data_IF_933210517719
#
_entry.id   IF_933210517719
#
_cell.length_a   1.000
_cell.length_b   1.000
_cell.length_c   1.000
_cell.angle_alpha   90.00
_cell.angle_beta   90.00
_cell.angle_gamma   90.00
#
_symmetry.space_group_name_H-M   'P 1'
#
loop_
_entity.id
_entity.type
_entity.pdbx_description
1 polymer ?
#
# COMPACT_ATOMS: atom_id res chain seq x y z
N UNK A 1 41.10 -23.35 -62.22
CA UNK A 1 40.58 -24.55 -62.90
C UNK A 1 38.90 -24.25 -61.59
N UNK A 2 37.73 -24.01 -61.75
CA UNK A 2 36.60 -24.88 -61.50
C UNK A 2 36.16 -24.19 -60.18
N UNK A 3 35.03 -24.16 -59.54
CA UNK A 3 33.99 -22.89 -59.88
C UNK A 3 33.25 -23.05 -59.11
N UNK A 4 32.56 -21.41 -58.65
CA UNK A 4 31.48 -21.28 -58.00
C UNK A 4 30.14 -21.98 -57.54
N UNK A 5 29.58 -22.43 -56.39
CA UNK A 5 28.03 -22.02 -56.17
C UNK A 5 27.48 -22.56 -54.60
N UNK A 6 27.23 -21.83 -53.39
CA UNK A 6 26.07 -21.41 -53.73
C UNK A 6 25.26 -22.71 -52.82
N UNK A 7 24.71 -22.25 -51.78
CA UNK A 7 23.78 -21.35 -50.71
C UNK A 7 22.54 -22.77 -50.82
N UNK A 8 22.02 -23.40 -49.90
CA UNK A 8 20.76 -22.92 -49.32
C UNK A 8 19.78 -24.20 -48.71
N UNK A 9 19.28 -23.54 -47.47
CA UNK A 9 17.61 -24.17 -47.16
C UNK A 9 17.92 -25.20 -46.04
N UNK A 10 17.34 -24.87 -44.88
CA UNK A 10 16.23 -25.68 -44.43
C UNK A 10 15.59 -24.80 -42.92
N UNK A 11 14.78 -23.74 -43.04
CA UNK A 11 14.52 -23.11 -41.89
C UNK A 11 13.78 -23.56 -41.52
N UNK A 12 14.00 -24.34 -40.34
CA UNK A 12 12.36 -24.65 -39.65
C UNK A 12 11.93 -23.50 -38.50
N UNK A 13 10.84 -22.92 -39.38
CA UNK A 13 9.68 -21.75 -39.03
C UNK A 13 9.48 -22.71 -37.87
N UNK A 14 9.24 -22.99 -36.73
CA UNK A 14 8.25 -23.20 -35.49
C UNK A 14 8.72 -21.82 -34.32
N UNK A 15 7.78 -20.83 -34.73
CA UNK A 15 7.32 -19.71 -33.88
C UNK A 15 5.76 -19.89 -33.55
N UNK A 16 6.51 -20.73 -32.24
CA UNK A 16 4.94 -20.94 -31.22
C UNK A 16 4.58 -19.67 -30.39
N UNK A 17 3.72 -18.96 -31.23
CA UNK A 17 3.31 -17.96 -30.48
C UNK A 17 2.33 -18.49 -29.68
N UNK A 18 2.36 -18.66 -28.31
CA UNK A 18 2.07 -18.63 -27.08
C UNK A 18 1.55 -16.92 -26.90
N UNK A 19 0.59 -17.07 -27.05
CA UNK A 19 -0.63 -15.88 -26.65
C UNK A 19 -0.66 -16.10 -25.10
N UNK A 20 -0.10 -15.51 -24.35
CA UNK A 20 -0.26 -15.62 -22.93
C UNK A 20 -1.26 -14.55 -22.20
N UNK A 21 -2.25 -14.99 -22.17
CA UNK A 21 -3.92 -14.39 -21.41
C UNK A 21 -2.86 -13.47 -19.94
N UNK A 22 -2.44 -12.46 -20.20
CA UNK A 22 -2.10 -11.68 -19.37
C UNK A 22 -3.37 -11.32 -18.27
N UNK A 23 -3.29 -12.22 -17.31
CA UNK A 23 -3.99 -12.05 -16.39
C UNK A 23 -3.95 -10.77 -15.69
N UNK A 24 -4.93 -9.85 -15.97
CA UNK A 24 -5.27 -8.28 -15.54
C UNK A 24 -5.45 -8.78 -14.10
N UNK A 25 -4.60 -9.16 -13.31
CA UNK A 25 -4.94 -9.03 -11.81
C UNK A 25 -5.41 -7.95 -11.44
N UNK A 26 -6.48 -7.78 -11.18
CA UNK A 26 -7.16 -6.62 -10.45
C UNK A 26 -6.80 -6.52 -9.24
N UNK A 27 -5.78 -5.80 -8.28
CA UNK A 27 -5.35 -5.05 -7.48
C UNK A 27 -6.24 -4.99 -6.44
N UNK A 28 -7.54 -5.73 -6.31
CA UNK A 28 -8.35 -5.38 -4.91
C UNK A 28 -8.22 -5.10 -3.64
N UNK A 29 -8.10 -3.95 -2.83
CA UNK A 29 -8.05 -4.21 -1.52
C UNK A 29 -6.62 -4.10 -1.04
N UNK A 30 -5.64 -3.30 -1.61
CA UNK A 30 -4.75 -3.14 -0.83
C UNK A 30 -4.99 -2.05 0.70
N UNK A 31 -5.92 -1.08 0.13
CA UNK A 31 -6.36 -0.27 1.32
C UNK A 31 -7.26 -0.29 2.61
N UNK A 32 -7.01 -0.26 3.86
CA UNK A 32 -8.21 -0.39 4.81
C UNK A 32 -9.47 0.52 4.37
N UNK A 33 -10.34 0.45 4.66
CA UNK A 33 -11.47 1.19 4.03
C UNK A 33 -12.62 1.41 5.00
N UNK A 34 -13.45 2.35 5.12
CA UNK A 34 -14.15 1.94 6.31
C UNK A 34 -15.47 1.77 5.47
N UNK A 35 -16.74 1.48 5.48
CA UNK A 35 -17.87 0.86 4.97
C UNK A 35 -18.64 1.63 3.59
N UNK A 36 -17.97 2.37 3.22
CA UNK A 36 -18.19 3.24 2.53
C UNK A 36 -17.07 3.55 1.60
N UNK A 37 -16.31 2.73 1.40
CA UNK A 37 -14.93 2.29 0.92
C UNK A 37 -13.87 3.66 0.34
N UNK A 38 -13.69 4.56 1.73
CA UNK A 38 -12.62 5.64 2.13
C UNK A 38 -11.99 4.77 2.91
N UNK A 39 -10.52 5.72 2.46
CA UNK A 39 -9.58 5.14 2.88
C UNK A 39 -9.20 5.45 4.54
N UNK A 40 -8.44 5.02 5.12
CA UNK A 40 -7.66 5.10 6.42
C UNK A 40 -9.13 6.17 7.11
N UNK A 41 -10.66 5.93 7.34
CA UNK A 41 -11.70 6.66 7.72
C UNK A 41 -12.07 7.90 7.31
N UNK A 42 -11.34 8.56 6.37
CA UNK A 42 -11.39 9.78 5.51
C UNK A 42 -10.48 10.70 6.50
N UNK A 43 -9.28 10.26 6.92
CA UNK A 43 -8.08 11.08 7.42
C UNK A 43 -7.24 11.00 5.57
N UNK A 44 -6.64 12.64 6.10
CA UNK A 44 -6.47 13.30 4.99
C UNK A 44 -4.64 12.53 5.15
N UNK A 45 -4.44 11.82 4.20
CA UNK A 45 -2.78 10.99 4.72
C UNK A 45 -1.84 11.77 3.74
N UNK A 46 -2.14 12.68 2.99
CA UNK A 46 -0.93 14.00 3.42
C UNK A 46 -0.83 14.86 4.28
N UNK A 47 -1.83 15.39 4.99
CA UNK A 47 -1.21 15.95 6.45
C UNK A 47 -0.38 15.37 7.75
N UNK A 48 -0.45 14.15 7.68
CA UNK A 48 0.71 13.41 8.61
C UNK A 48 2.11 13.64 8.61
N UNK A 49 2.32 13.74 6.55
CA UNK A 49 3.68 14.12 6.64
C UNK A 49 3.89 15.94 6.52
N UNK A 50 2.84 16.98 6.62
CA UNK A 50 2.91 18.25 6.09
C UNK A 50 2.58 18.99 7.45
N UNK A 51 1.88 18.47 8.36
CA UNK A 51 1.15 18.88 9.61
C UNK A 51 1.58 18.11 10.71
N UNK A 52 2.48 17.31 10.74
CA UNK A 52 2.55 16.10 11.82
C UNK A 52 1.17 15.63 12.15
N UNK A 53 -0.10 15.55 11.80
CA UNK A 53 -0.97 15.39 12.60
C UNK A 53 -2.18 14.76 11.80
N UNK A 54 -2.97 14.08 12.42
CA UNK A 54 -4.56 13.40 11.77
C UNK A 54 -5.20 14.31 11.74
N UNK A 55 -5.58 14.75 10.27
CA UNK A 55 -6.70 16.14 9.89
C UNK A 55 -7.77 15.10 8.97
N UNK A 56 -9.08 15.20 9.92
CA UNK A 56 -10.19 14.59 8.73
C UNK A 56 -10.13 15.15 7.59
N UNK A 57 -10.39 14.66 6.67
CA UNK A 57 -10.04 14.96 5.24
C UNK A 57 -12.33 15.34 4.96
N UNK A 58 -12.26 15.90 3.66
CA UNK A 58 -13.90 15.89 3.46
C UNK A 58 -14.34 14.99 1.87
N UNK A 59 -15.22 14.89 1.58
CA UNK A 59 -15.62 14.34 0.23
C UNK A 59 -15.65 15.76 -0.73
N UNK A 60 -15.62 17.34 -0.37
CA UNK A 60 -15.15 18.29 -1.24
C UNK A 60 -13.79 17.92 -2.29
N UNK A 61 -12.72 17.40 -1.48
CA UNK A 61 -11.94 17.28 -1.76
C UNK A 61 -11.26 15.86 -2.05
N UNK A 62 -12.12 15.29 -2.28
CA UNK A 62 -11.77 13.42 -2.95
C UNK A 62 -11.18 13.15 -3.93
N UNK A 63 -10.35 12.41 -3.80
CA UNK A 63 -9.63 11.28 -5.20
C UNK A 63 -9.69 9.85 -5.06
N UNK A 64 -10.42 9.42 -6.34
CA UNK A 64 -10.38 8.09 -6.38
C UNK A 64 -8.87 7.75 -7.13
N UNK A 65 -8.13 6.81 -6.29
CA UNK A 65 -6.92 6.17 -6.38
C UNK A 65 -6.55 5.05 -6.40
N UNK A 66 -6.69 3.51 -7.55
CA UNK A 66 -6.93 2.31 -7.48
C UNK A 66 -7.67 2.27 -6.77
N UNK A 67 -9.45 2.74 -7.22
CA UNK A 67 -10.17 2.34 -6.74
C UNK A 67 -10.75 2.60 -5.58
N UNK A 68 -10.01 3.20 -4.62
CA UNK A 68 -10.38 3.57 -3.22
C UNK A 68 -10.15 5.42 -3.07
N UNK A 69 -11.43 5.86 -2.38
CA UNK A 69 -11.90 7.08 -2.53
C UNK A 69 -10.32 7.59 -0.93
N UNK A 70 -9.88 8.64 -1.65
CA UNK A 70 -9.27 9.36 -0.73
C UNK A 70 -9.30 10.85 -0.10
N UNK A 71 -9.76 11.02 0.82
CA UNK A 71 -10.29 12.91 1.47
C UNK A 71 -9.05 13.22 2.23
N UNK A 72 -9.13 14.88 1.46
CA UNK A 72 -8.07 15.67 1.62
C UNK A 72 -9.29 16.68 2.42
N UNK A 73 -8.19 17.55 3.39
CA UNK A 73 -8.46 18.60 4.41
C UNK A 73 -8.35 19.84 3.12
N UNK A 74 -8.05 19.89 2.28
CA UNK A 74 -7.38 20.99 1.26
C UNK A 74 -7.40 20.74 0.01
N UNK A 75 -7.64 21.81 -0.90
CA UNK A 75 -7.54 21.25 -2.08
C UNK A 75 -5.64 21.44 -2.81
N UNK A 76 -5.00 22.20 -1.73
CA UNK A 76 -3.74 21.85 -1.63
C UNK A 76 -2.94 20.94 -1.60
N UNK A 77 -3.70 19.34 -0.42
CA UNK A 77 -3.22 18.57 -0.02
C UNK A 77 -3.60 17.80 -1.17
N UNK A 78 -4.48 17.75 -1.31
CA UNK A 78 -5.55 17.01 -2.49
C UNK A 78 -3.99 16.79 -4.21
N UNK A 79 -4.22 18.25 -4.50
CA UNK A 79 -3.46 18.14 -5.45
C UNK A 79 -1.47 17.67 -5.02
N UNK A 80 -1.50 18.11 -4.07
CA UNK A 80 -0.20 16.88 -3.82
C UNK A 80 -0.40 15.86 -3.67
N UNK A 81 -1.23 15.14 -3.25
CA UNK A 81 -1.43 13.62 -3.44
C UNK A 81 -1.44 13.18 -5.27
N UNK A 82 -2.38 13.71 -5.66
CA UNK A 82 -2.68 13.62 -7.31
C UNK A 82 -1.14 13.57 -8.13
N UNK A 83 -0.10 14.48 -7.52
CA UNK A 83 1.45 14.50 -7.75
C UNK A 83 2.21 13.69 -7.50
N UNK A 84 1.81 13.34 -6.34
CA UNK A 84 3.18 11.87 -5.82
C UNK A 84 2.44 11.19 -4.78
N UNK A 85 1.01 10.31 -5.56
CA UNK A 85 0.37 9.40 -4.38
C UNK A 85 0.96 8.30 -3.53
N UNK A 86 2.24 7.68 -3.86
CA UNK A 86 3.17 6.69 -3.71
C UNK A 86 3.90 7.14 -2.38
N UNK A 87 4.27 8.51 -2.36
CA UNK A 87 4.87 9.54 -0.88
C UNK A 87 3.78 9.33 0.22
N UNK A 88 2.87 9.36 -0.04
CA UNK A 88 1.49 9.78 1.11
C UNK A 88 0.72 8.37 1.54
N UNK A 89 1.16 7.38 0.75
CA UNK A 89 -0.03 5.85 0.94
C UNK A 89 0.67 5.55 2.40
N UNK A 90 -0.13 4.87 3.13
CA UNK A 90 0.20 3.84 4.42
C UNK A 90 1.41 2.47 3.77
N UNK A 91 2.28 2.64 4.28
CA UNK A 91 3.18 1.72 4.28
C UNK A 91 1.91 0.59 4.04
N UNK A 92 1.43 0.03 5.38
CA UNK A 92 0.79 -1.79 4.88
C UNK A 92 -0.65 -1.17 4.64
N UNK A 93 -0.75 0.37 3.83
CA UNK A 93 -1.77 0.35 2.99
C UNK A 93 -3.60 0.67 4.13
N UNK A 94 -3.19 1.21 5.60
CA UNK A 94 -3.92 1.37 6.45
C UNK A 94 -4.40 0.61 7.71
N UNK A 95 -3.39 -0.77 7.35
CA UNK A 95 -3.66 -1.94 8.10
C UNK A 95 -2.68 -0.90 9.36
N UNK A 96 -2.78 -1.73 10.38
CA UNK A 96 -1.83 -1.45 11.93
C UNK A 96 -0.77 -2.60 11.81
N UNK A 97 0.31 -1.75 11.55
CA UNK A 97 2.04 -1.86 11.72
C UNK A 97 2.24 -2.84 12.43
N UNK A 98 1.55 -2.91 13.61
CA UNK A 98 2.02 -4.11 14.58
C UNK A 98 1.50 -5.54 14.48
N UNK A 99 -0.01 -5.22 13.87
CA UNK A 99 -0.70 -6.38 14.00
C UNK A 99 -0.33 -7.16 12.31
N UNK A 100 0.51 -6.21 11.65
CA UNK A 100 0.91 -7.12 10.33
C UNK A 100 2.13 -7.49 10.65
N UNK A 101 2.93 -7.34 11.74
CA UNK A 101 4.27 -7.57 11.94
C UNK A 101 4.03 -9.07 13.04
N UNK A 102 2.87 -9.00 13.77
CA UNK A 102 2.45 -10.28 14.48
C UNK A 102 1.94 -11.23 13.76
N UNK A 103 1.24 -11.20 12.72
CA UNK A 103 1.30 -12.77 11.94
C UNK A 103 0.10 -12.78 10.83
N UNK A 104 0.63 -11.16 10.29
CA UNK A 104 -0.26 -10.94 8.54
C UNK A 104 -1.91 -10.83 9.24
N UNK A 105 -2.03 -9.75 10.55
CA UNK A 105 -3.27 -9.43 10.39
C UNK A 105 -3.83 -8.06 9.93
N UNK A 106 -4.71 -8.26 9.02
CA UNK A 106 -5.66 -6.66 9.08
C UNK A 106 -5.93 -6.34 9.95
N UNK A 107 -5.80 -6.16 11.03
CA UNK A 107 -6.38 -5.40 11.73
C UNK A 107 -6.40 -3.39 11.50
N UNK A 108 -7.98 -3.18 11.96
CA UNK A 108 -7.96 -1.46 11.64
C UNK A 108 -7.31 -1.04 12.44
N UNK A 109 -6.59 0.11 12.04
CA UNK A 109 -5.78 1.13 12.48
C UNK A 109 -6.80 2.24 13.10
N UNK A 110 -6.40 3.16 14.42
CA UNK A 110 -6.41 4.28 14.58
C UNK A 110 -5.95 4.91 13.87
N UNK A 111 -6.26 6.46 13.26
CA UNK A 111 -5.86 6.95 12.29
C UNK A 111 -5.35 8.26 13.12
N UNK A 112 -5.45 8.49 14.54
CA UNK A 112 -4.92 9.05 15.40
C UNK A 112 -3.59 8.75 15.85
N UNK A 113 -3.18 7.01 15.94
CA UNK A 113 -2.00 6.57 16.35
C UNK A 113 -1.38 6.16 15.20
N UNK A 114 -0.19 7.38 14.63
CA UNK A 114 0.68 7.01 13.89
C UNK A 114 2.06 7.26 14.18
N UNK A 115 2.85 6.68 13.21
CA UNK A 115 4.55 7.40 13.41
C UNK A 115 5.11 7.72 11.89
N UNK A 116 5.58 8.48 11.44
CA UNK A 116 6.33 8.60 10.70
C UNK A 116 7.91 7.84 10.74
N UNK A 117 8.04 7.27 10.03
CA UNK A 117 9.67 6.50 10.05
C UNK A 117 10.45 6.22 8.41
N UNK A 118 11.84 6.80 8.54
CA UNK A 118 12.28 6.40 7.35
C UNK A 118 11.21 7.22 5.58
N UNK A 119 10.30 8.53 6.05
CA UNK A 119 9.59 8.52 4.98
C UNK A 119 8.38 8.16 4.73
N UNK A 120 8.04 7.29 5.36
CA UNK A 120 7.08 6.14 5.32
C UNK A 120 5.93 6.03 6.33
N UNK A 121 4.82 6.32 6.55
CA UNK A 121 3.56 6.65 6.96
C UNK A 121 3.16 4.66 7.67
N UNK A 122 3.36 4.89 8.97
CA UNK A 122 2.85 3.76 9.41
C UNK A 122 1.65 4.28 10.59
N UNK A 123 0.83 3.18 10.76
CA UNK A 123 -0.57 2.98 11.25
C UNK A 123 -0.89 2.14 12.27
N UNK A 124 -1.26 2.61 13.77
CA UNK A 124 -1.39 1.54 14.25
C UNK A 124 -2.57 1.54 15.24
N UNK A 125 -3.23 0.08 15.95
CA UNK A 125 -4.52 0.05 16.90
C UNK A 125 -4.08 0.64 17.73
N UNK A 126 -5.27 1.15 18.61
CA UNK A 126 -5.60 2.16 20.05
C UNK A 126 -6.48 1.97 19.96
N UNK A 127 -7.26 0.76 20.78
CA UNK A 127 -8.77 0.72 21.18
C UNK A 127 -8.51 -0.51 21.78
N UNK A 128 -9.46 -0.89 22.60
CA UNK A 128 -9.71 -1.99 23.62
C UNK A 128 -9.69 -3.62 22.83
N UNK A 129 -8.58 -4.12 23.34
CA UNK A 129 -8.28 -5.76 23.02
C UNK A 129 -8.61 -6.72 23.67
N UNK A 130 -9.46 -7.73 23.93
CA UNK A 130 -10.17 -8.56 24.84
C UNK A 130 -10.51 -7.82 26.33
N UNK A 131 -11.16 -6.55 26.14
CA UNK A 131 -11.61 -5.98 27.45
C UNK A 131 -10.72 -4.82 28.12
N UNK A 132 -9.14 -5.04 27.16
CA UNK A 132 -8.34 -4.04 28.14
C UNK A 132 -7.71 -2.97 26.96
N UNK A 133 -7.56 -1.50 27.54
CA UNK A 133 -6.86 -0.67 26.22
C UNK A 133 -5.55 -1.44 25.90
N UNK A 134 -5.50 -1.66 24.61
CA UNK A 134 -4.14 -1.85 23.84
C UNK A 134 -3.85 -0.84 22.84
N UNK A 135 -2.63 -0.24 23.14
CA UNK A 135 -1.69 0.90 22.26
C UNK A 135 -0.63 -0.01 21.63
N UNK A 136 -1.06 -0.27 20.29
CA UNK A 136 -0.10 -0.87 19.59
C UNK A 136 1.31 -0.30 19.26
N UNK A 137 1.55 0.87 18.69
CA UNK A 137 2.85 1.66 19.11
C UNK A 137 3.59 1.66 20.50
N UNK A 138 2.79 1.51 21.26
CA UNK A 138 4.23 1.04 22.82
C UNK A 138 4.48 -0.08 22.58
N UNK A 139 4.34 -1.61 22.12
CA UNK A 139 6.03 -1.87 22.10
C UNK A 139 6.03 -2.10 20.75
N UNK A 140 5.39 -1.14 19.38
CA UNK A 140 6.04 -1.56 18.62
C UNK A 140 7.73 -0.46 18.63
N UNK A 141 7.57 0.99 19.38
CA UNK A 141 8.72 1.42 19.48
C UNK A 141 9.65 0.96 20.51
N UNK A 142 9.34 -0.17 21.39
CA UNK A 142 10.40 -1.10 21.88
C UNK A 142 10.90 -1.95 20.99
N UNK A 143 10.52 -2.38 19.61
CA UNK A 143 11.10 -3.31 18.86
C UNK A 143 10.95 -3.17 17.17
N UNK A 144 11.26 -1.98 17.30
CA UNK A 144 10.77 -1.54 16.02
C UNK A 144 11.49 -2.03 15.06
N UNK A 145 12.80 -2.03 14.55
CA UNK A 145 13.63 -2.48 13.58
C UNK A 145 13.05 -4.04 13.35
N UNK A 146 12.97 -4.94 14.11
CA UNK A 146 12.56 -6.11 14.20
C UNK A 146 11.18 -6.58 14.22
N UNK A 147 10.15 -5.67 14.51
CA UNK A 147 8.48 -5.14 14.11
C UNK A 147 8.55 -4.99 12.55
N UNK A 148 9.71 -4.17 12.28
CA UNK A 148 9.34 -3.33 10.87
C UNK A 148 9.52 -4.36 9.97
N UNK A 149 10.58 -5.45 9.74
CA UNK A 149 11.00 -6.66 8.93
C UNK A 149 10.49 -7.77 9.30
N UNK A 150 9.99 -8.11 9.84
CA UNK A 150 8.63 -8.84 10.13
C UNK A 150 7.36 -7.97 9.31
N UNK A 151 6.79 -7.26 9.50
CA UNK A 151 5.62 -6.57 9.17
C UNK A 151 5.60 -6.52 7.50
N UNK A 152 7.30 -6.01 6.90
CA UNK A 152 7.47 -5.97 5.65
C UNK A 152 7.43 -7.50 4.98
N UNK A 153 7.88 -8.25 5.44
CA UNK A 153 7.94 -9.66 4.73
C UNK A 153 6.42 -10.17 5.01
N UNK A 154 5.71 -9.77 5.85
CA UNK A 154 4.70 -10.47 5.84
C UNK A 154 3.43 -9.61 4.89
N UNK A 155 3.30 -8.21 4.84
CA UNK A 155 3.05 -7.42 3.56
C UNK A 155 3.76 -8.08 2.12
N UNK A 156 4.76 -8.10 2.20
CA UNK A 156 5.11 -8.66 0.62
C UNK A 156 4.31 -9.93 0.73
N UNK A 157 4.11 -11.17 1.30
CA UNK A 157 3.42 -12.28 1.29
C UNK A 157 2.01 -11.46 0.84
N UNK A 158 1.29 -11.33 1.80
CA UNK A 158 -0.11 -10.88 1.41
C UNK A 158 -0.78 -10.11 0.04
N UNK A 159 0.58 -9.75 -0.71
CA UNK A 159 -0.16 -8.80 -1.43
C UNK A 159 1.08 -9.49 -2.77
N UNK A 160 1.42 -10.74 -2.58
CA UNK A 160 2.07 -11.54 -4.32
C UNK A 160 0.47 -12.53 -4.38
N UNK A 161 -0.42 -12.39 -3.77
CA UNK A 161 -1.64 -13.41 -4.11
C UNK A 161 -2.48 -12.98 -4.76
#
# INVERSE_FOLDING_TARGET
>A
MQRLRFVSTCLFLGFLLFAGAAKAQSSQHRFYTNKDGVAINGYDVVAYFNQNRAVRGSQKYAVNYKGTHFWFSSQKNRAAFLQHPEKYLPQYGGWCAFAMASGNGKVPSDPKTFKLYNGKLYLFFNDYYRGEPFNTIIPWNLNEKTLKNQADANWAKANQS
#
